data_IF_153948152278
#
_entry.id   IF_153948152278
#
_cell.length_a   1.000
_cell.length_b   1.000
_cell.length_c   1.000
_cell.angle_alpha   90.00
_cell.angle_beta   90.00
_cell.angle_gamma   90.00
#
_symmetry.space_group_name_H-M   'P 1'
#
loop_
_entity.id
_entity.type
_entity.pdbx_description
1 polymer ?
2 water ?
#
# COMPACT_ATOMS: atom_id res chain seq x y z
N UNK A 4 -30.50 48.90 -9.66
CA UNK A 4 -30.77 49.04 -8.18
C UNK A 4 -29.50 48.75 -7.38
N UNK A 5 -29.41 49.28 -6.16
CA UNK A 5 -28.27 49.06 -5.25
C UNK A 5 -28.17 47.57 -4.73
N UNK A 6 -29.30 46.92 -4.69
CA UNK A 6 -29.43 45.56 -4.25
C UNK A 6 -28.86 44.65 -5.34
N UNK A 7 -29.21 44.94 -6.60
CA UNK A 7 -28.65 44.21 -7.74
C UNK A 7 -27.15 44.45 -7.82
N UNK A 8 -26.70 45.66 -7.51
CA UNK A 8 -25.30 45.94 -7.55
C UNK A 8 -24.56 45.15 -6.47
N UNK A 9 -25.13 45.10 -5.28
CA UNK A 9 -24.45 44.34 -4.19
C UNK A 9 -24.36 42.83 -4.55
N UNK A 10 -25.37 42.28 -5.22
CA UNK A 10 -25.39 40.89 -5.60
C UNK A 10 -24.37 40.65 -6.67
N UNK A 11 -24.27 41.58 -7.63
CA UNK A 11 -23.31 41.38 -8.70
C UNK A 11 -21.85 41.36 -8.14
N UNK A 12 -21.58 42.27 -7.19
CA UNK A 12 -20.27 42.26 -6.52
C UNK A 12 -19.98 41.01 -5.71
N UNK A 13 -20.97 40.54 -5.00
CA UNK A 13 -20.83 39.27 -4.26
C UNK A 13 -20.53 38.13 -5.22
N UNK A 14 -21.22 38.08 -6.36
CA UNK A 14 -21.04 37.02 -7.32
C UNK A 14 -19.64 37.10 -7.91
N UNK A 15 -19.17 38.30 -8.22
CA UNK A 15 -17.75 38.44 -8.68
C UNK A 15 -16.76 37.88 -7.65
N UNK A 16 -16.95 38.17 -6.36
CA UNK A 16 -16.08 37.69 -5.28
C UNK A 16 -16.16 36.10 -5.25
N UNK A 17 -17.35 35.55 -5.33
CA UNK A 17 -17.52 34.09 -5.31
C UNK A 17 -16.98 33.44 -6.54
N UNK A 18 -17.08 34.08 -7.70
CA UNK A 18 -16.48 33.51 -8.89
C UNK A 18 -14.97 33.48 -8.80
N UNK A 19 -14.40 34.50 -8.15
CA UNK A 19 -12.92 34.48 -7.94
C UNK A 19 -12.56 33.43 -6.91
N UNK A 20 -13.36 33.29 -5.88
CA UNK A 20 -13.13 32.25 -4.90
C UNK A 20 -13.25 30.84 -5.48
N UNK A 21 -14.21 30.60 -6.35
CA UNK A 21 -14.24 29.32 -7.05
C UNK A 21 -13.05 29.11 -7.95
N UNK A 22 -12.67 30.13 -8.71
CA UNK A 22 -11.50 29.95 -9.59
C UNK A 22 -10.25 29.62 -8.83
N UNK A 23 -10.09 30.24 -7.65
CA UNK A 23 -8.93 30.02 -6.85
C UNK A 23 -8.92 28.56 -6.29
N UNK A 24 -10.09 28.12 -5.79
CA UNK A 24 -10.29 26.70 -5.41
C UNK A 24 -10.04 25.70 -6.54
N UNK A 25 -10.61 25.95 -7.72
CA UNK A 25 -10.35 25.08 -8.85
C UNK A 25 -8.84 24.94 -9.14
N UNK A 26 -8.11 26.06 -9.11
CA UNK A 26 -6.68 26.02 -9.33
C UNK A 26 -5.96 25.25 -8.20
N UNK A 27 -6.34 25.46 -6.92
CA UNK A 27 -5.75 24.74 -5.82
C UNK A 27 -5.94 23.24 -6.01
N UNK A 28 -7.17 22.86 -6.41
CA UNK A 28 -7.46 21.47 -6.72
C UNK A 28 -6.63 20.87 -7.79
N UNK A 29 -6.38 21.61 -8.89
CA UNK A 29 -5.50 21.10 -9.91
C UNK A 29 -4.07 20.92 -9.42
N UNK A 30 -3.54 21.84 -8.63
CA UNK A 30 -2.16 21.66 -8.10
C UNK A 30 -2.10 20.49 -7.12
N UNK A 31 -3.09 20.35 -6.26
CA UNK A 31 -3.15 19.21 -5.36
C UNK A 31 -3.25 17.91 -6.20
N UNK A 32 -4.11 17.92 -7.21
CA UNK A 32 -4.30 16.66 -7.93
C UNK A 32 -2.98 16.23 -8.69
N UNK A 33 -2.21 17.17 -9.23
CA UNK A 33 -0.98 16.83 -9.87
C UNK A 33 0.05 16.25 -8.87
N UNK A 34 0.13 16.77 -7.64
CA UNK A 34 0.99 16.13 -6.64
C UNK A 34 0.42 14.81 -6.15
N UNK A 35 -0.90 14.71 -6.07
CA UNK A 35 -1.56 13.46 -5.72
C UNK A 35 -1.25 12.38 -6.82
N UNK A 36 -1.31 12.72 -8.11
CA UNK A 36 -1.01 11.76 -9.16
C UNK A 36 0.46 11.31 -9.06
N UNK A 37 1.36 12.24 -8.75
CA UNK A 37 2.73 11.85 -8.56
C UNK A 37 2.93 10.93 -7.32
N UNK A 38 2.32 11.27 -6.20
CA UNK A 38 2.41 10.42 -5.01
C UNK A 38 1.89 9.00 -5.34
N UNK A 39 0.83 8.93 -6.15
CA UNK A 39 0.27 7.64 -6.58
C UNK A 39 1.25 6.84 -7.42
N UNK A 40 1.90 7.51 -8.34
CA UNK A 40 2.96 6.89 -9.14
C UNK A 40 4.13 6.40 -8.31
N UNK A 41 4.49 7.20 -7.33
CA UNK A 41 5.62 6.85 -6.47
C UNK A 41 5.27 5.65 -5.58
N UNK A 42 4.07 5.68 -5.07
CA UNK A 42 3.52 4.63 -4.21
C UNK A 42 3.41 3.33 -5.04
N UNK A 43 2.89 3.41 -6.25
CA UNK A 43 2.79 2.25 -7.08
C UNK A 43 4.12 1.65 -7.44
N UNK A 44 5.14 2.50 -7.66
CA UNK A 44 6.44 1.98 -7.94
C UNK A 44 7.01 1.30 -6.69
N UNK A 45 6.84 1.90 -5.52
CA UNK A 45 7.29 1.28 -4.29
C UNK A 45 6.56 -0.13 -4.06
N UNK A 46 5.25 -0.19 -4.28
CA UNK A 46 4.49 -1.44 -4.18
C UNK A 46 4.97 -2.55 -5.14
N UNK A 47 5.25 -2.20 -6.40
CA UNK A 47 5.83 -3.13 -7.33
C UNK A 47 7.23 -3.62 -6.89
N UNK A 48 8.10 -2.71 -6.39
CA UNK A 48 9.40 -3.13 -5.84
C UNK A 48 9.23 -4.07 -4.60
N UNK A 49 8.24 -3.78 -3.73
CA UNK A 49 7.99 -4.60 -2.55
C UNK A 49 7.58 -6.01 -2.98
N UNK A 50 6.81 -6.12 -4.08
CA UNK A 50 6.38 -7.44 -4.57
C UNK A 50 7.61 -8.21 -5.09
N UNK A 51 8.53 -7.51 -5.75
CA UNK A 51 9.82 -8.11 -6.20
C UNK A 51 10.68 -8.59 -5.04
N UNK A 52 10.83 -7.71 -4.05
CA UNK A 52 11.64 -7.97 -2.80
C UNK A 52 11.09 -9.15 -2.01
N UNK A 53 9.78 -9.33 -2.12
CA UNK A 53 9.14 -10.45 -1.46
C UNK A 53 9.50 -11.75 -2.15
N UNK A 54 9.44 -11.76 -3.48
CA UNK A 54 9.78 -12.95 -4.28
C UNK A 54 11.21 -13.38 -4.02
N UNK A 55 12.11 -12.38 -3.94
CA UNK A 55 13.52 -12.62 -3.66
C UNK A 55 13.73 -13.18 -2.28
N UNK A 56 13.02 -12.62 -1.31
CA UNK A 56 13.08 -13.10 0.03
C UNK A 56 12.66 -14.57 0.12
N UNK A 57 11.60 -14.97 -0.58
CA UNK A 57 11.17 -16.33 -0.58
C UNK A 57 12.21 -17.28 -1.18
N UNK A 58 12.95 -16.83 -2.19
CA UNK A 58 13.98 -17.66 -2.79
C UNK A 58 15.12 -17.89 -1.79
N UNK A 59 15.47 -16.85 -0.99
CA UNK A 59 16.47 -17.06 0.07
C UNK A 59 15.96 -17.97 1.17
N UNK A 60 14.70 -17.81 1.49
CA UNK A 60 14.08 -18.71 2.47
C UNK A 60 14.14 -20.18 1.93
N UNK A 61 13.87 -20.38 0.65
CA UNK A 61 14.03 -21.73 0.08
C UNK A 61 15.40 -22.36 0.14
N UNK A 62 16.46 -21.58 -0.18
CA UNK A 62 17.85 -21.99 0.04
C UNK A 62 18.10 -22.40 1.51
N UNK A 63 17.67 -21.56 2.46
CA UNK A 63 17.85 -21.80 3.88
C UNK A 63 17.12 -23.07 4.28
N UNK A 64 15.88 -23.28 3.83
CA UNK A 64 15.12 -24.52 4.28
C UNK A 64 15.70 -25.80 3.67
N UNK A 65 16.14 -25.76 2.42
CA UNK A 65 16.98 -26.85 1.84
C UNK A 65 18.15 -27.23 2.70
N UNK A 66 18.88 -26.23 3.19
CA UNK A 66 20.09 -26.49 3.96
C UNK A 66 19.67 -27.02 5.32
N UNK A 67 18.54 -26.56 5.87
CA UNK A 67 18.09 -27.07 7.15
C UNK A 67 17.70 -28.53 6.99
N UNK A 68 17.13 -28.92 5.81
CA UNK A 68 16.76 -30.30 5.64
C UNK A 68 17.97 -31.21 5.49
N UNK A 69 19.00 -30.69 4.88
CA UNK A 69 20.26 -31.43 4.81
C UNK A 69 20.87 -31.59 6.26
N UNK A 70 20.86 -30.51 7.02
CA UNK A 70 21.24 -30.61 8.48
C UNK A 70 20.43 -31.69 9.22
N UNK A 71 19.10 -31.64 9.10
CA UNK A 71 18.25 -32.60 9.82
C UNK A 71 18.60 -34.05 9.50
N UNK A 72 18.90 -34.36 8.23
CA UNK A 72 19.28 -35.72 7.82
C UNK A 72 20.59 -36.12 8.51
N UNK A 73 21.57 -35.20 8.56
CA UNK A 73 22.82 -35.49 9.28
C UNK A 73 22.62 -35.64 10.80
N UNK A 74 21.79 -34.83 11.37
CA UNK A 74 21.49 -35.00 12.81
C UNK A 74 20.84 -36.35 13.07
N UNK A 75 19.93 -36.76 12.22
CA UNK A 75 19.30 -38.11 12.40
C UNK A 75 20.41 -39.15 12.34
N UNK A 76 21.26 -39.02 11.35
CA UNK A 76 22.38 -39.96 11.26
C UNK A 76 23.23 -39.99 12.48
N UNK A 77 23.54 -38.82 12.99
CA UNK A 77 24.37 -38.76 14.13
C UNK A 77 23.75 -39.32 15.38
N UNK A 78 22.46 -39.08 15.59
CA UNK A 78 21.80 -39.61 16.73
C UNK A 78 21.83 -41.16 16.62
N UNK A 79 21.74 -41.69 15.40
CA UNK A 79 21.75 -43.15 15.17
C UNK A 79 23.12 -43.64 15.64
N UNK A 80 24.15 -42.88 15.29
CA UNK A 80 25.55 -43.29 15.62
C UNK A 80 25.72 -43.24 17.16
N UNK A 81 25.22 -42.18 17.78
CA UNK A 81 25.33 -42.10 19.23
C UNK A 81 24.63 -43.29 19.92
N UNK A 82 23.49 -43.72 19.37
CA UNK A 82 22.72 -44.83 19.94
C UNK A 82 23.58 -46.07 19.91
N UNK A 83 24.25 -46.28 18.76
CA UNK A 83 25.14 -47.41 18.60
C UNK A 83 26.37 -47.37 19.45
N UNK A 84 26.98 -46.19 19.54
CA UNK A 84 28.06 -46.00 20.53
C UNK A 84 27.73 -46.28 21.95
N UNK A 85 26.56 -45.87 22.43
CA UNK A 85 26.20 -46.22 23.82
C UNK A 85 26.21 -47.78 24.00
N UNK A 86 25.63 -48.48 23.04
CA UNK A 86 25.48 -49.92 23.16
C UNK A 86 26.89 -50.57 23.18
N UNK A 87 27.63 -50.27 22.16
CA UNK A 87 28.95 -50.85 21.96
C UNK A 87 29.88 -50.53 23.12
N UNK A 88 29.82 -49.31 23.64
CA UNK A 88 30.63 -48.96 24.82
C UNK A 88 30.21 -49.75 26.07
N UNK A 89 28.92 -49.88 26.31
CA UNK A 89 28.47 -50.69 27.40
C UNK A 89 29.06 -52.11 27.29
N UNK A 90 28.98 -52.72 26.11
CA UNK A 90 29.45 -54.08 25.92
C UNK A 90 30.95 -54.23 26.23
N UNK A 91 31.70 -53.22 25.79
CA UNK A 91 33.17 -53.22 25.92
C UNK A 91 33.56 -52.98 27.37
N UNK A 92 32.91 -52.04 28.03
CA UNK A 92 33.20 -51.85 29.43
C UNK A 92 33.08 -53.13 30.21
N UNK A 93 32.11 -53.98 29.90
CA UNK A 93 31.96 -55.24 30.64
C UNK A 93 33.09 -56.25 30.45
N UNK A 94 33.75 -56.26 29.31
CA UNK A 94 34.94 -57.10 29.14
C UNK A 94 36.16 -56.41 29.75
N UNK B 7 36.08 -58.96 21.88
CA UNK B 7 36.90 -57.75 22.31
C UNK B 7 37.44 -57.03 21.13
N UNK B 8 38.11 -57.80 20.26
CA UNK B 8 38.69 -57.25 19.07
C UNK B 8 37.61 -56.69 18.18
N UNK B 9 36.53 -57.45 17.99
CA UNK B 9 35.48 -57.01 17.08
C UNK B 9 34.77 -55.81 17.63
N UNK B 10 34.61 -55.76 18.93
CA UNK B 10 33.97 -54.64 19.56
C UNK B 10 34.81 -53.38 19.41
N UNK B 11 36.13 -53.50 19.62
CA UNK B 11 37.07 -52.42 19.24
C UNK B 11 36.98 -52.03 17.80
N UNK B 12 36.97 -52.98 16.87
CA UNK B 12 36.82 -52.65 15.46
C UNK B 12 35.51 -51.86 15.15
N UNK B 13 34.37 -52.40 15.56
CA UNK B 13 33.07 -51.68 15.45
C UNK B 13 33.16 -50.27 16.08
N UNK B 14 33.74 -50.17 17.27
CA UNK B 14 33.76 -48.89 17.98
C UNK B 14 34.60 -47.86 17.22
N UNK B 15 35.73 -48.28 16.65
CA UNK B 15 36.56 -47.38 15.82
C UNK B 15 35.78 -46.92 14.62
N UNK B 16 35.14 -47.87 13.90
CA UNK B 16 34.27 -47.56 12.75
C UNK B 16 33.16 -46.55 13.10
N UNK B 17 32.50 -46.80 14.23
CA UNK B 17 31.50 -45.83 14.71
C UNK B 17 32.05 -44.46 15.04
N UNK B 18 33.19 -44.41 15.73
CA UNK B 18 33.81 -43.16 16.07
C UNK B 18 34.31 -42.42 14.84
N UNK B 19 34.71 -43.17 13.78
CA UNK B 19 35.00 -42.51 12.51
C UNK B 19 33.76 -41.85 11.91
N UNK B 20 32.68 -42.59 11.84
CA UNK B 20 31.44 -42.06 11.35
C UNK B 20 30.96 -40.90 12.21
N UNK B 21 31.10 -40.95 13.52
CA UNK B 21 30.77 -39.81 14.36
C UNK B 21 31.54 -38.56 13.98
N UNK B 22 32.87 -38.73 13.81
CA UNK B 22 33.68 -37.59 13.50
C UNK B 22 33.38 -37.05 12.12
N UNK B 23 33.12 -37.94 11.16
CA UNK B 23 32.70 -37.50 9.80
C UNK B 23 31.38 -36.72 9.83
N UNK B 24 30.38 -37.23 10.56
CA UNK B 24 29.08 -36.54 10.64
C UNK B 24 29.25 -35.21 11.33
N UNK B 25 30.07 -35.18 12.40
CA UNK B 25 30.36 -33.90 13.10
C UNK B 25 30.94 -32.89 12.18
N UNK B 26 31.91 -33.33 11.41
CA UNK B 26 32.53 -32.42 10.42
C UNK B 26 31.54 -31.96 9.31
N UNK B 27 30.78 -32.88 8.74
CA UNK B 27 29.79 -32.52 7.76
C UNK B 27 28.75 -31.52 8.38
N UNK B 28 28.41 -31.73 9.64
CA UNK B 28 27.53 -30.81 10.36
C UNK B 28 28.15 -29.41 10.57
N UNK B 29 29.45 -29.35 10.86
CA UNK B 29 30.13 -28.09 10.89
C UNK B 29 30.06 -27.37 9.51
N UNK B 30 30.31 -28.05 8.41
CA UNK B 30 30.25 -27.46 7.10
C UNK B 30 28.83 -26.98 6.76
N UNK B 31 27.84 -27.84 7.03
CA UNK B 31 26.47 -27.49 6.76
C UNK B 31 26.02 -26.39 7.70
N UNK B 32 26.47 -26.33 8.97
CA UNK B 32 26.08 -25.22 9.88
C UNK B 32 26.67 -23.90 9.38
N UNK B 33 27.89 -23.97 8.79
CA UNK B 33 28.46 -22.78 8.16
C UNK B 33 27.65 -22.28 6.96
N UNK B 34 27.27 -23.20 6.11
CA UNK B 34 26.38 -22.87 4.99
C UNK B 34 24.98 -22.30 5.38
N UNK B 35 24.35 -22.89 6.41
CA UNK B 35 23.10 -22.43 7.06
C UNK B 35 23.31 -20.97 7.42
N UNK B 36 24.46 -20.69 8.05
CA UNK B 36 24.73 -19.37 8.53
C UNK B 36 24.74 -18.34 7.44
N UNK B 37 25.44 -18.66 6.38
CA UNK B 37 25.45 -17.73 5.23
C UNK B 37 24.06 -17.56 4.65
N UNK B 38 23.30 -18.65 4.46
CA UNK B 38 21.96 -18.50 3.94
C UNK B 38 21.11 -17.64 4.89
N UNK B 39 21.28 -17.84 6.20
CA UNK B 39 20.51 -17.03 7.15
C UNK B 39 20.90 -15.58 7.07
N UNK B 40 22.19 -15.28 6.93
CA UNK B 40 22.59 -13.91 6.82
C UNK B 40 21.97 -13.30 5.52
N UNK B 41 21.97 -14.05 4.43
CA UNK B 41 21.43 -13.54 3.16
C UNK B 41 19.90 -13.32 3.23
N UNK B 42 19.22 -14.20 4.01
CA UNK B 42 17.76 -14.06 4.20
C UNK B 42 17.57 -12.82 5.03
N UNK B 43 18.37 -12.64 6.10
CA UNK B 43 18.16 -11.50 6.99
C UNK B 43 18.46 -10.18 6.26
N UNK B 44 19.47 -10.24 5.38
CA UNK B 44 19.73 -9.08 4.52
C UNK B 44 18.53 -8.75 3.61
N UNK B 45 17.97 -9.75 2.98
CA UNK B 45 16.78 -9.53 2.14
C UNK B 45 15.60 -9.01 2.94
N UNK B 46 15.40 -9.49 4.17
CA UNK B 46 14.43 -8.97 5.03
C UNK B 46 14.63 -7.48 5.41
N UNK B 47 15.90 -7.11 5.65
CA UNK B 47 16.22 -5.74 5.96
C UNK B 47 15.93 -4.82 4.75
N UNK B 48 16.27 -5.28 3.57
CA UNK B 48 15.99 -4.52 2.37
C UNK B 48 14.49 -4.31 2.17
N UNK B 49 13.70 -5.37 2.41
CA UNK B 49 12.26 -5.25 2.34
C UNK B 49 11.70 -4.27 3.38
N UNK B 50 12.26 -4.24 4.60
CA UNK B 50 11.82 -3.29 5.65
C UNK B 50 12.16 -1.82 5.25
N UNK B 51 13.37 -1.62 4.71
CA UNK B 51 13.75 -0.28 4.25
C UNK B 51 12.82 0.22 3.13
N UNK B 52 12.47 -0.65 2.22
CA UNK B 52 11.56 -0.29 1.17
C UNK B 52 10.19 0.02 1.73
N UNK B 53 9.77 -0.78 2.67
CA UNK B 53 8.51 -0.56 3.36
C UNK B 53 8.38 0.80 4.03
N UNK B 54 9.47 1.29 4.62
CA UNK B 54 9.47 2.63 5.23
C UNK B 54 9.19 3.68 4.15
N UNK B 55 9.82 3.51 3.00
CA UNK B 55 9.61 4.40 1.83
C UNK B 55 8.18 4.33 1.28
N UNK B 56 7.66 3.10 1.21
CA UNK B 56 6.33 2.87 0.71
C UNK B 56 5.31 3.55 1.58
N UNK B 57 5.47 3.38 2.88
CA UNK B 57 4.54 3.98 3.86
C UNK B 57 4.56 5.52 3.72
N UNK B 58 5.76 6.09 3.54
CA UNK B 58 5.89 7.56 3.37
C UNK B 58 5.13 8.05 2.09
N UNK B 59 5.19 7.29 1.00
CA UNK B 59 4.46 7.69 -0.23
C UNK B 59 2.99 7.52 0.06
N UNK B 60 2.63 6.46 0.78
CA UNK B 60 1.24 6.28 1.13
C UNK B 60 0.70 7.45 2.00
N UNK B 61 1.49 7.93 2.93
CA UNK B 61 1.07 9.04 3.77
C UNK B 61 0.91 10.29 2.93
N UNK B 62 1.82 10.50 1.98
CA UNK B 62 1.70 11.64 1.04
C UNK B 62 0.41 11.51 0.23
N UNK B 63 0.22 10.34 -0.38
CA UNK B 63 -0.97 10.14 -1.22
C UNK B 63 -2.25 10.41 -0.40
N UNK B 64 -2.39 9.79 0.77
CA UNK B 64 -3.54 10.03 1.66
C UNK B 64 -3.75 11.44 2.04
N UNK B 65 -2.67 12.11 2.44
CA UNK B 65 -2.74 13.51 2.89
C UNK B 65 -3.29 14.39 1.74
N UNK B 66 -2.77 14.13 0.52
CA UNK B 66 -3.17 14.90 -0.66
C UNK B 66 -4.64 14.59 -0.96
N UNK B 67 -5.03 13.31 -0.83
CA UNK B 67 -6.46 12.97 -1.08
C UNK B 67 -7.37 13.69 -0.09
N UNK B 68 -7.00 13.75 1.20
CA UNK B 68 -7.75 14.44 2.22
C UNK B 68 -7.90 15.89 1.96
N UNK B 69 -6.82 16.47 1.46
CA UNK B 69 -6.78 17.88 1.15
C UNK B 69 -7.67 18.14 -0.11
N UNK B 70 -7.62 17.24 -1.07
CA UNK B 70 -8.60 17.35 -2.24
C UNK B 70 -10.06 17.28 -1.79
N UNK B 71 -10.39 16.29 -0.98
CA UNK B 71 -11.76 16.29 -0.41
C UNK B 71 -12.17 17.54 0.31
N UNK B 72 -11.31 18.10 1.13
CA UNK B 72 -11.60 19.32 1.88
C UNK B 72 -11.84 20.52 0.93
N UNK B 73 -10.99 20.62 -0.06
CA UNK B 73 -11.13 21.69 -1.10
C UNK B 73 -12.40 21.50 -1.91
N UNK B 74 -12.70 20.25 -2.27
CA UNK B 74 -14.01 19.99 -2.92
C UNK B 74 -15.22 20.39 -2.09
N UNK B 75 -15.21 20.06 -0.80
CA UNK B 75 -16.22 20.54 0.07
C UNK B 75 -16.32 22.02 0.11
N UNK B 76 -15.17 22.70 0.24
CA UNK B 76 -15.16 24.15 0.24
C UNK B 76 -15.77 24.74 -1.05
N UNK B 77 -15.38 24.17 -2.20
CA UNK B 77 -15.92 24.56 -3.49
C UNK B 77 -17.43 24.35 -3.58
N UNK B 78 -17.95 23.24 -3.08
CA UNK B 78 -19.35 23.08 -3.08
C UNK B 78 -20.08 24.12 -2.27
N UNK B 79 -19.50 24.55 -1.17
CA UNK B 79 -20.15 25.55 -0.31
C UNK B 79 -20.15 26.89 -0.98
N UNK B 80 -19.02 27.22 -1.63
CA UNK B 80 -18.98 28.42 -2.43
C UNK B 80 -20.04 28.40 -3.57
N UNK B 81 -20.20 27.26 -4.20
CA UNK B 81 -21.09 27.09 -5.28
C UNK B 81 -22.54 27.23 -4.78
N UNK B 82 -22.86 26.71 -3.61
CA UNK B 82 -24.20 26.97 -3.07
C UNK B 82 -24.46 28.44 -2.84
N UNK B 83 -23.48 29.14 -2.32
CA UNK B 83 -23.63 30.61 -2.16
C UNK B 83 -23.81 31.31 -3.56
N UNK B 84 -23.04 30.83 -4.53
CA UNK B 84 -23.08 31.41 -5.86
C UNK B 84 -24.48 31.21 -6.43
N UNK B 85 -24.98 30.01 -6.35
CA UNK B 85 -26.33 29.75 -6.95
C UNK B 85 -27.41 30.52 -6.23
N UNK B 86 -27.29 30.69 -4.92
CA UNK B 86 -28.25 31.49 -4.17
C UNK B 86 -28.23 32.95 -4.67
N UNK B 87 -27.02 33.53 -4.76
CA UNK B 87 -26.92 34.87 -5.20
C UNK B 87 -27.43 35.04 -6.69
N UNK B 88 -27.22 34.08 -7.55
CA UNK B 88 -27.73 34.16 -8.91
C UNK B 88 -29.28 34.16 -8.94
N UNK B 89 -29.88 33.33 -8.10
CA UNK B 89 -31.35 33.32 -7.99
C UNK B 89 -31.77 34.67 -7.55
N UNK B 90 -31.10 35.26 -6.54
CA UNK B 90 -31.57 36.52 -6.01
C UNK B 90 -31.51 37.56 -7.11
N UNK B 91 -30.43 37.54 -7.88
CA UNK B 91 -30.24 38.62 -8.94
C UNK B 91 -31.18 38.35 -10.13
N UNK B 92 -31.37 37.12 -10.52
CA UNK B 92 -32.32 36.78 -11.60
C UNK B 92 -33.74 37.22 -11.30
N UNK B 93 -34.13 37.29 -10.05
CA UNK B 93 -35.46 37.76 -9.71
C UNK B 93 -35.66 39.20 -9.92
N UNK B 94 -34.59 39.96 -9.76
CA UNK B 94 -34.63 41.36 -10.02
C UNK B 94 -34.71 41.56 -11.53
N UNK C 5 -37.12 56.44 -33.28
CA UNK C 5 -36.05 55.93 -34.18
C UNK C 5 -34.78 55.41 -33.48
N UNK C 6 -34.03 56.30 -32.83
CA UNK C 6 -32.96 55.90 -31.89
C UNK C 6 -33.58 54.91 -30.93
N UNK C 7 -34.81 55.21 -30.49
CA UNK C 7 -35.47 54.36 -29.58
C UNK C 7 -35.75 52.96 -30.20
N UNK C 8 -36.15 52.90 -31.47
CA UNK C 8 -36.34 51.61 -32.15
C UNK C 8 -35.06 50.79 -32.28
N UNK C 9 -33.96 51.45 -32.59
CA UNK C 9 -32.71 50.76 -32.66
C UNK C 9 -32.29 50.24 -31.24
N UNK C 10 -32.58 51.00 -30.20
CA UNK C 10 -32.26 50.52 -28.84
C UNK C 10 -33.14 49.30 -28.44
N UNK C 11 -34.44 49.36 -28.83
CA UNK C 11 -35.37 48.26 -28.48
C UNK C 11 -34.90 47.01 -29.15
N UNK C 12 -34.54 47.06 -30.44
CA UNK C 12 -34.03 45.92 -31.19
C UNK C 12 -32.79 45.34 -30.52
N UNK C 13 -31.87 46.24 -30.14
CA UNK C 13 -30.64 45.78 -29.41
C UNK C 13 -31.01 45.09 -28.09
N UNK C 14 -31.93 45.70 -27.31
CA UNK C 14 -32.23 45.20 -26.03
C UNK C 14 -32.88 43.78 -26.22
N UNK C 15 -33.70 43.64 -27.26
CA UNK C 15 -34.25 42.30 -27.56
C UNK C 15 -33.14 41.27 -27.84
N UNK C 16 -32.21 41.66 -28.71
CA UNK C 16 -31.09 40.83 -29.04
C UNK C 16 -30.28 40.42 -27.77
N UNK C 17 -30.06 41.38 -26.88
CA UNK C 17 -29.27 41.10 -25.68
C UNK C 17 -30.03 40.27 -24.69
N UNK C 18 -31.33 40.51 -24.57
CA UNK C 18 -32.11 39.65 -23.70
C UNK C 18 -32.16 38.19 -24.16
N UNK C 19 -32.18 37.99 -25.47
CA UNK C 19 -32.11 36.66 -26.05
C UNK C 19 -30.73 36.01 -25.77
N UNK C 20 -29.66 36.82 -25.81
CA UNK C 20 -28.34 36.30 -25.57
C UNK C 20 -28.18 35.96 -24.08
N UNK C 21 -28.73 36.77 -23.21
CA UNK C 21 -28.70 36.56 -21.83
C UNK C 21 -29.43 35.24 -21.56
N UNK C 22 -30.64 35.05 -22.10
CA UNK C 22 -31.38 33.81 -21.87
C UNK C 22 -30.63 32.58 -22.30
N UNK C 23 -29.99 32.64 -23.45
CA UNK C 23 -29.18 31.51 -23.98
C UNK C 23 -28.00 31.23 -23.04
N UNK C 24 -27.33 32.28 -22.59
CA UNK C 24 -26.24 32.04 -21.56
C UNK C 24 -26.74 31.42 -20.28
N UNK C 25 -27.83 31.94 -19.73
CA UNK C 25 -28.40 31.36 -18.57
C UNK C 25 -28.75 29.89 -18.85
N UNK C 26 -29.35 29.57 -20.00
CA UNK C 26 -29.68 28.15 -20.28
C UNK C 26 -28.43 27.29 -20.41
N UNK C 27 -27.40 27.83 -21.02
CA UNK C 27 -26.13 27.11 -21.18
C UNK C 27 -25.54 26.85 -19.80
N UNK C 28 -25.61 27.83 -18.91
CA UNK C 28 -25.15 27.61 -17.50
C UNK C 28 -25.95 26.53 -16.78
N UNK C 29 -27.28 26.50 -16.99
CA UNK C 29 -28.10 25.43 -16.46
C UNK C 29 -27.72 24.08 -16.96
N UNK C 30 -27.39 23.98 -18.24
CA UNK C 30 -27.01 22.74 -18.85
C UNK C 30 -25.62 22.27 -18.36
N UNK C 31 -24.72 23.21 -18.24
CA UNK C 31 -23.45 22.93 -17.56
C UNK C 31 -23.64 22.48 -16.18
N UNK C 32 -24.52 23.09 -15.42
CA UNK C 32 -24.79 22.63 -14.08
C UNK C 32 -25.32 21.21 -14.09
N UNK C 33 -26.18 20.84 -15.04
CA UNK C 33 -26.64 19.47 -15.10
C UNK C 33 -25.52 18.45 -15.35
N UNK C 34 -24.67 18.72 -16.31
CA UNK C 34 -23.53 17.92 -16.61
C UNK C 34 -22.60 17.88 -15.38
N UNK C 35 -22.40 19.03 -14.72
CA UNK C 35 -21.51 19.16 -13.52
C UNK C 35 -22.06 18.26 -12.40
N UNK C 36 -23.37 18.28 -12.19
CA UNK C 36 -24.00 17.49 -11.16
C UNK C 36 -23.78 16.02 -11.41
N UNK C 37 -23.80 15.59 -12.68
CA UNK C 37 -23.51 14.20 -12.99
C UNK C 37 -22.05 13.84 -12.75
N UNK C 38 -21.15 14.72 -13.23
CA UNK C 38 -19.69 14.50 -13.00
C UNK C 38 -19.41 14.41 -11.50
N UNK C 39 -20.01 15.30 -10.71
CA UNK C 39 -19.75 15.38 -9.26
C UNK C 39 -20.22 14.10 -8.58
N UNK C 40 -21.40 13.67 -8.95
CA UNK C 40 -21.92 12.43 -8.42
C UNK C 40 -21.05 11.24 -8.80
N UNK C 41 -20.56 11.12 -10.06
CA UNK C 41 -19.70 10.08 -10.46
C UNK C 41 -18.38 10.14 -9.66
N UNK C 42 -17.89 11.36 -9.49
CA UNK C 42 -16.66 11.56 -8.72
C UNK C 42 -16.83 11.11 -7.27
N UNK C 43 -17.91 11.48 -6.62
CA UNK C 43 -18.19 11.08 -5.28
C UNK C 43 -18.40 9.57 -5.20
N UNK C 44 -19.01 8.95 -6.21
CA UNK C 44 -19.17 7.46 -6.19
C UNK C 44 -17.83 6.75 -6.25
N UNK C 45 -16.96 7.24 -7.15
CA UNK C 45 -15.58 6.77 -7.23
C UNK C 45 -14.78 6.97 -5.96
N UNK C 46 -14.94 8.10 -5.28
CA UNK C 46 -14.22 8.35 -4.02
C UNK C 46 -14.70 7.39 -2.94
N UNK C 47 -16.01 7.18 -2.90
CA UNK C 47 -16.53 6.27 -1.85
C UNK C 47 -16.11 4.80 -2.14
N UNK C 48 -15.94 4.46 -3.39
CA UNK C 48 -15.44 3.17 -3.74
C UNK C 48 -13.94 3.09 -3.38
N UNK C 49 -13.23 4.21 -3.58
CA UNK C 49 -11.75 4.18 -3.28
C UNK C 49 -11.53 4.07 -1.81
N UNK C 50 -12.37 4.71 -1.00
CA UNK C 50 -12.24 4.70 0.42
C UNK C 50 -12.49 3.33 0.99
N UNK C 51 -13.50 2.65 0.45
CA UNK C 51 -13.79 1.26 0.82
C UNK C 51 -12.64 0.33 0.50
N UNK C 52 -12.11 0.47 -0.67
CA UNK C 52 -11.04 -0.34 -1.05
C UNK C 52 -9.78 -0.05 -0.28
N UNK C 53 -9.53 1.23 -0.02
CA UNK C 53 -8.44 1.63 0.92
C UNK C 53 -8.51 0.89 2.27
N UNK C 54 -9.69 0.89 2.86
CA UNK C 54 -9.95 0.18 4.12
C UNK C 54 -9.54 -1.28 3.99
N UNK C 55 -9.88 -1.90 2.88
CA UNK C 55 -9.60 -3.33 2.68
C UNK C 55 -8.09 -3.54 2.48
N UNK C 56 -7.49 -2.63 1.72
CA UNK C 56 -6.12 -2.71 1.42
C UNK C 56 -5.28 -2.62 2.71
N UNK C 57 -5.59 -1.65 3.53
CA UNK C 57 -4.92 -1.46 4.81
C UNK C 57 -5.02 -2.66 5.70
N UNK C 58 -6.16 -3.28 5.68
CA UNK C 58 -6.46 -4.55 6.38
C UNK C 58 -5.55 -5.67 5.82
N UNK C 59 -5.49 -5.79 4.50
CA UNK C 59 -4.59 -6.75 3.91
C UNK C 59 -3.05 -6.47 4.32
N UNK C 60 -2.68 -5.21 4.37
CA UNK C 60 -1.29 -4.81 4.73
C UNK C 60 -1.00 -5.21 6.18
N UNK C 61 -1.90 -4.85 7.09
CA UNK C 61 -1.80 -5.31 8.53
C UNK C 61 -1.76 -6.76 8.70
N UNK C 62 -2.61 -7.52 8.02
CA UNK C 62 -2.57 -9.01 8.05
C UNK C 62 -1.18 -9.49 7.63
N UNK C 63 -0.72 -9.01 6.47
CA UNK C 63 0.58 -9.44 6.01
C UNK C 63 1.74 -9.06 6.97
N UNK C 64 1.67 -7.87 7.55
CA UNK C 64 2.66 -7.39 8.53
C UNK C 64 2.74 -8.39 9.73
N UNK C 65 1.58 -8.81 10.20
CA UNK C 65 1.52 -9.77 11.30
C UNK C 65 2.05 -11.13 10.91
N UNK C 66 1.70 -11.59 9.73
CA UNK C 66 2.18 -12.87 9.28
C UNK C 66 3.74 -12.81 9.09
N UNK C 67 4.27 -11.66 8.66
CA UNK C 67 5.68 -11.51 8.45
C UNK C 67 6.35 -11.55 9.85
N UNK C 68 5.77 -10.89 10.83
CA UNK C 68 6.27 -11.05 12.17
C UNK C 68 6.31 -12.51 12.60
N UNK C 69 5.24 -13.21 12.40
CA UNK C 69 5.17 -14.61 12.77
C UNK C 69 6.30 -15.39 12.14
N UNK C 70 6.59 -15.14 10.86
CA UNK C 70 7.67 -15.81 10.20
C UNK C 70 9.04 -15.47 10.84
N UNK C 71 9.27 -14.19 11.06
CA UNK C 71 10.52 -13.76 11.71
C UNK C 71 10.73 -14.38 13.08
N UNK C 72 9.68 -14.39 13.88
CA UNK C 72 9.68 -14.95 15.21
C UNK C 72 9.97 -16.46 15.16
N UNK C 73 9.38 -17.20 14.22
CA UNK C 73 9.75 -18.61 14.05
C UNK C 73 11.19 -18.78 13.65
N UNK C 74 11.70 -17.91 12.79
CA UNK C 74 13.14 -17.94 12.45
C UNK C 74 14.05 -17.65 13.65
N UNK C 75 13.63 -16.77 14.58
CA UNK C 75 14.35 -16.53 15.78
C UNK C 75 14.38 -17.76 16.64
N UNK C 76 13.23 -18.43 16.77
CA UNK C 76 13.23 -19.72 17.47
C UNK C 76 14.16 -20.77 16.86
N UNK C 77 14.23 -20.81 15.56
CA UNK C 77 15.04 -21.78 14.87
C UNK C 77 16.53 -21.40 15.21
N UNK C 78 16.85 -20.11 15.23
CA UNK C 78 18.21 -19.72 15.63
C UNK C 78 18.51 -20.15 17.07
N UNK C 79 17.56 -20.05 17.96
CA UNK C 79 17.78 -20.53 19.30
C UNK C 79 18.11 -22.03 19.32
N UNK C 80 17.41 -22.81 18.53
CA UNK C 80 17.71 -24.23 18.41
C UNK C 80 19.01 -24.50 17.74
N UNK C 81 19.41 -23.69 16.76
CA UNK C 81 20.73 -23.85 16.22
C UNK C 81 21.76 -23.65 17.37
N UNK C 82 21.48 -22.69 18.28
CA UNK C 82 22.47 -22.40 19.36
C UNK C 82 22.51 -23.55 20.37
N UNK C 83 21.34 -24.04 20.68
CA UNK C 83 21.24 -25.29 21.44
C UNK C 83 22.06 -26.48 20.87
N UNK C 84 22.06 -26.63 19.54
CA UNK C 84 22.90 -27.63 18.90
C UNK C 84 24.39 -27.40 19.16
N UNK C 85 24.81 -26.15 19.18
CA UNK C 85 26.24 -25.86 19.52
C UNK C 85 26.54 -26.09 21.00
N UNK C 86 25.59 -25.85 21.87
CA UNK C 86 25.76 -26.13 23.31
C UNK C 86 25.83 -27.64 23.55
N UNK C 87 25.18 -28.46 22.69
CA UNK C 87 25.26 -29.92 22.77
C UNK C 87 26.61 -30.40 22.24
N UNK C 88 27.06 -29.76 21.17
CA UNK C 88 28.34 -30.14 20.53
C UNK C 88 29.49 -30.01 21.55
N UNK C 89 29.44 -28.97 22.38
CA UNK C 89 30.50 -28.79 23.43
C UNK C 89 30.02 -29.39 24.79
N UNK C 90 28.91 -30.10 24.81
CA UNK C 90 28.45 -30.94 25.95
C UNK C 90 28.20 -30.16 27.18
N UNK C 91 27.64 -28.97 27.03
CA UNK C 91 27.24 -28.16 28.19
C UNK C 91 26.16 -28.90 28.97
N UNK C 92 26.38 -29.06 30.29
CA UNK C 92 25.39 -29.61 31.23
C UNK C 92 24.25 -28.65 31.36
N UNK C 93 23.20 -29.12 31.99
CA UNK C 93 21.98 -28.38 32.14
C UNK C 93 21.55 -28.35 33.60
N UNK C 94 21.24 -27.15 34.09
CA UNK C 94 20.58 -26.81 35.40
C UNK C 94 21.36 -25.86 36.28
N UNK D 4 29.97 -44.11 27.47
CA UNK D 4 28.64 -44.65 27.06
C UNK D 4 27.53 -43.75 27.58
N UNK D 5 27.67 -43.27 28.82
CA UNK D 5 26.81 -42.24 29.32
C UNK D 5 26.81 -40.97 28.49
N UNK D 6 28.01 -40.54 28.05
CA UNK D 6 28.11 -39.34 27.20
C UNK D 6 27.33 -39.59 25.87
N UNK D 7 27.52 -40.75 25.25
CA UNK D 7 26.78 -41.06 24.03
C UNK D 7 25.27 -41.08 24.24
N UNK D 8 24.87 -41.72 25.32
CA UNK D 8 23.47 -41.72 25.70
C UNK D 8 22.86 -40.27 25.86
N UNK D 9 23.59 -39.39 26.55
CA UNK D 9 23.09 -38.02 26.83
C UNK D 9 23.03 -37.21 25.55
N UNK D 10 24.06 -37.41 24.70
CA UNK D 10 24.11 -36.73 23.44
C UNK D 10 22.98 -37.26 22.50
N UNK D 11 22.70 -38.56 22.48
CA UNK D 11 21.59 -39.06 21.61
C UNK D 11 20.26 -38.39 22.02
N UNK D 12 19.95 -38.42 23.32
CA UNK D 12 18.71 -37.87 23.85
C UNK D 12 18.59 -36.44 23.44
N UNK D 13 19.70 -35.71 23.61
CA UNK D 13 19.68 -34.31 23.27
C UNK D 13 19.53 -34.08 21.80
N UNK D 14 20.27 -34.82 20.97
CA UNK D 14 20.11 -34.75 19.55
C UNK D 14 18.68 -35.05 19.10
N UNK D 15 18.03 -36.05 19.65
CA UNK D 15 16.66 -36.31 19.18
C UNK D 15 15.70 -35.22 19.59
N UNK D 16 15.83 -34.67 20.79
CA UNK D 16 15.06 -33.51 21.17
C UNK D 16 15.22 -32.36 20.20
N UNK D 17 16.47 -32.00 19.94
CA UNK D 17 16.75 -30.81 19.09
C UNK D 17 16.33 -31.05 17.67
N UNK D 18 16.57 -32.28 17.19
CA UNK D 18 16.27 -32.62 15.81
C UNK D 18 14.77 -32.39 15.65
N UNK D 19 13.99 -32.82 16.65
CA UNK D 19 12.52 -32.75 16.44
C UNK D 19 12.05 -31.33 16.52
N UNK D 20 12.68 -30.56 17.40
CA UNK D 20 12.26 -29.15 17.60
C UNK D 20 12.55 -28.40 16.31
N UNK D 21 13.73 -28.67 15.73
CA UNK D 21 14.07 -28.06 14.48
C UNK D 21 13.09 -28.53 13.41
N UNK D 22 12.81 -29.80 13.36
CA UNK D 22 11.90 -30.28 12.30
C UNK D 22 10.51 -29.68 12.38
N UNK D 23 10.05 -29.47 13.58
CA UNK D 23 8.71 -28.87 13.77
C UNK D 23 8.74 -27.40 13.25
N UNK D 24 9.80 -26.67 13.63
CA UNK D 24 9.92 -25.30 13.14
C UNK D 24 10.09 -25.23 11.65
N UNK D 25 10.85 -26.15 11.06
CA UNK D 25 11.03 -26.17 9.61
C UNK D 25 9.68 -26.43 8.89
N UNK D 26 8.95 -27.37 9.45
CA UNK D 26 7.62 -27.71 8.90
C UNK D 26 6.71 -26.49 8.97
N UNK D 27 6.67 -25.85 10.12
CA UNK D 27 5.83 -24.70 10.27
C UNK D 27 6.26 -23.53 9.35
N UNK D 28 7.56 -23.34 9.17
CA UNK D 28 8.08 -22.35 8.23
C UNK D 28 7.79 -22.61 6.69
N UNK D 29 7.74 -23.87 6.30
CA UNK D 29 7.36 -24.29 4.96
C UNK D 29 5.98 -23.86 4.73
N UNK D 30 5.06 -24.12 5.65
CA UNK D 30 3.66 -23.65 5.47
C UNK D 30 3.60 -22.13 5.48
N UNK D 31 4.20 -21.51 6.50
CA UNK D 31 4.21 -20.05 6.58
C UNK D 31 4.67 -19.36 5.28
N UNK D 32 5.63 -19.94 4.60
CA UNK D 32 6.09 -19.43 3.33
C UNK D 32 5.00 -19.43 2.26
N UNK D 33 4.33 -20.57 2.10
CA UNK D 33 3.25 -20.69 1.10
C UNK D 33 2.05 -19.86 1.57
N UNK D 34 1.72 -19.86 2.85
CA UNK D 34 0.64 -19.02 3.30
C UNK D 34 0.83 -17.52 3.27
N UNK D 35 2.04 -17.06 3.54
CA UNK D 35 2.35 -15.68 3.45
C UNK D 35 2.37 -15.24 2.00
N UNK D 36 2.74 -16.07 1.07
CA UNK D 36 2.69 -15.70 -0.33
C UNK D 36 1.24 -15.46 -0.79
N UNK D 37 0.32 -16.28 -0.31
CA UNK D 37 -1.12 -15.95 -0.49
C UNK D 37 -1.51 -14.54 0.05
N UNK D 38 -1.11 -14.20 1.26
CA UNK D 38 -1.45 -12.95 1.81
C UNK D 38 -0.83 -11.84 1.05
N UNK D 39 0.39 -12.07 0.59
CA UNK D 39 1.01 -11.08 -0.25
C UNK D 39 0.26 -10.88 -1.58
N UNK D 40 -0.18 -11.97 -2.18
CA UNK D 40 -0.93 -11.89 -3.41
C UNK D 40 -2.23 -11.15 -3.24
N UNK D 41 -2.89 -11.36 -2.11
CA UNK D 41 -4.09 -10.66 -1.82
C UNK D 41 -3.85 -9.17 -1.67
N UNK D 42 -2.75 -8.81 -0.98
CA UNK D 42 -2.44 -7.39 -0.82
C UNK D 42 -2.15 -6.78 -2.17
N UNK D 43 -1.38 -7.48 -3.01
CA UNK D 43 -0.98 -6.96 -4.31
C UNK D 43 -2.19 -6.76 -5.23
N UNK D 44 -3.12 -7.70 -5.16
CA UNK D 44 -4.35 -7.53 -5.88
C UNK D 44 -5.18 -6.29 -5.47
N UNK D 45 -5.25 -6.01 -4.22
CA UNK D 45 -5.95 -4.88 -3.62
C UNK D 45 -5.23 -3.61 -4.07
N UNK D 46 -3.89 -3.64 -4.08
CA UNK D 46 -3.10 -2.47 -4.52
C UNK D 46 -3.34 -2.20 -6.01
N UNK D 47 -3.45 -3.26 -6.79
CA UNK D 47 -3.67 -3.13 -8.21
C UNK D 47 -5.04 -2.56 -8.51
N UNK D 48 -6.02 -3.01 -7.78
CA UNK D 48 -7.31 -2.41 -7.86
C UNK D 48 -7.34 -0.95 -7.44
N UNK D 49 -6.60 -0.61 -6.38
CA UNK D 49 -6.53 0.79 -5.90
C UNK D 49 -6.01 1.67 -6.97
N UNK D 50 -4.97 1.20 -7.68
CA UNK D 50 -4.40 1.91 -8.78
C UNK D 50 -5.39 2.17 -9.93
N UNK D 51 -6.15 1.16 -10.29
CA UNK D 51 -7.19 1.31 -11.30
C UNK D 51 -8.25 2.32 -10.86
N UNK D 52 -8.65 2.28 -9.59
CA UNK D 52 -9.74 3.19 -9.10
C UNK D 52 -9.23 4.60 -9.00
N UNK D 53 -7.96 4.76 -8.69
CA UNK D 53 -7.36 6.11 -8.65
C UNK D 53 -7.44 6.73 -10.04
N UNK D 54 -7.21 5.93 -11.08
CA UNK D 54 -7.26 6.43 -12.48
C UNK D 54 -8.66 6.83 -12.93
N UNK D 55 -9.65 6.00 -12.63
CA UNK D 55 -11.04 6.33 -12.88
C UNK D 55 -11.50 7.52 -12.08
N UNK D 56 -11.06 7.65 -10.81
CA UNK D 56 -11.50 8.77 -10.01
C UNK D 56 -10.93 10.01 -10.62
N UNK D 57 -9.67 9.97 -11.04
CA UNK D 57 -9.03 11.19 -11.60
C UNK D 57 -9.76 11.60 -12.89
N UNK D 58 -10.17 10.61 -13.69
CA UNK D 58 -10.91 10.94 -14.86
C UNK D 58 -12.24 11.71 -14.56
N UNK D 59 -13.00 11.29 -13.52
CA UNK D 59 -14.17 12.04 -13.10
C UNK D 59 -13.76 13.43 -12.56
N UNK D 60 -12.67 13.48 -11.81
CA UNK D 60 -12.21 14.78 -11.26
C UNK D 60 -11.88 15.73 -12.44
N UNK D 61 -11.20 15.22 -13.46
CA UNK D 61 -10.90 16.04 -14.65
C UNK D 61 -12.15 16.52 -15.39
N UNK D 62 -13.14 15.65 -15.59
CA UNK D 62 -14.42 16.07 -16.16
C UNK D 62 -15.07 17.18 -15.37
N UNK D 63 -15.12 17.02 -14.04
CA UNK D 63 -15.74 17.97 -13.17
C UNK D 63 -15.00 19.29 -13.26
N UNK D 64 -13.67 19.25 -13.19
CA UNK D 64 -12.88 20.47 -13.28
C UNK D 64 -13.08 21.22 -14.54
N UNK D 65 -13.11 20.48 -15.67
CA UNK D 65 -13.37 21.11 -16.97
C UNK D 65 -14.69 21.82 -17.07
N UNK D 66 -15.71 21.19 -16.50
CA UNK D 66 -17.00 21.78 -16.44
C UNK D 66 -17.02 22.99 -15.53
N UNK D 67 -16.27 22.97 -14.42
CA UNK D 67 -16.19 24.21 -13.59
C UNK D 67 -15.59 25.36 -14.36
N UNK D 68 -14.53 25.11 -15.07
CA UNK D 68 -13.94 26.14 -15.88
C UNK D 68 -14.91 26.66 -16.92
N UNK D 69 -15.66 25.75 -17.55
CA UNK D 69 -16.66 26.17 -18.55
C UNK D 69 -17.71 27.11 -17.90
N UNK D 70 -18.18 26.73 -16.70
CA UNK D 70 -19.10 27.51 -15.92
C UNK D 70 -18.53 28.92 -15.65
N UNK D 71 -17.27 28.96 -15.20
CA UNK D 71 -16.68 30.27 -14.85
C UNK D 71 -16.55 31.20 -16.04
N UNK D 72 -16.24 30.62 -17.19
CA UNK D 72 -16.14 31.34 -18.41
C UNK D 72 -17.48 31.90 -18.84
N UNK D 73 -18.52 31.07 -18.77
CA UNK D 73 -19.91 31.53 -19.06
C UNK D 73 -20.36 32.61 -18.13
N UNK D 74 -20.02 32.54 -16.84
CA UNK D 74 -20.42 33.52 -15.95
C UNK D 74 -19.76 34.89 -16.32
N UNK D 75 -18.51 34.87 -16.73
CA UNK D 75 -17.90 36.10 -17.19
C UNK D 75 -18.64 36.63 -18.45
N UNK D 76 -18.96 35.76 -19.38
CA UNK D 76 -19.78 36.15 -20.55
C UNK D 76 -21.11 36.79 -20.15
N UNK D 77 -21.75 36.20 -19.16
CA UNK D 77 -23.05 36.68 -18.72
C UNK D 77 -22.95 38.08 -18.08
N UNK D 78 -21.93 38.23 -17.23
CA UNK D 78 -21.70 39.53 -16.56
C UNK D 78 -21.57 40.67 -17.57
N UNK D 79 -20.90 40.36 -18.65
CA UNK D 79 -20.70 41.34 -19.66
C UNK D 79 -22.03 41.66 -20.39
N UNK D 80 -22.82 40.64 -20.72
CA UNK D 80 -24.13 40.89 -21.31
C UNK D 80 -24.98 41.71 -20.35
N UNK D 81 -24.95 41.42 -19.07
CA UNK D 81 -25.71 42.19 -18.12
C UNK D 81 -25.28 43.70 -18.13
N UNK D 82 -23.96 43.97 -18.26
CA UNK D 82 -23.50 45.35 -18.33
C UNK D 82 -24.03 46.00 -19.64
N UNK D 83 -24.00 45.29 -20.76
CA UNK D 83 -24.51 45.78 -22.06
C UNK D 83 -26.02 46.07 -21.99
N UNK D 84 -26.75 45.22 -21.23
CA UNK D 84 -28.14 45.37 -21.04
C UNK D 84 -28.41 46.63 -20.21
N UNK D 85 -27.66 46.83 -19.12
CA UNK D 85 -27.84 48.00 -18.25
C UNK D 85 -27.60 49.28 -19.07
N UNK D 86 -26.55 49.26 -19.86
CA UNK D 86 -26.20 50.42 -20.64
C UNK D 86 -27.34 50.76 -21.59
N UNK D 87 -27.79 49.78 -22.36
CA UNK D 87 -28.78 50.02 -23.36
C UNK D 87 -30.11 50.43 -22.70
N UNK D 88 -30.43 49.85 -21.54
CA UNK D 88 -31.63 50.27 -20.80
C UNK D 88 -31.58 51.77 -20.38
N UNK D 89 -30.41 52.20 -19.94
CA UNK D 89 -30.24 53.55 -19.48
C UNK D 89 -30.41 54.45 -20.71
N UNK D 90 -29.78 54.12 -21.85
CA UNK D 90 -29.91 54.97 -23.04
C UNK D 90 -31.40 55.08 -23.44
N UNK D 91 -32.11 53.95 -23.42
CA UNK D 91 -33.56 54.03 -23.75
C UNK D 91 -34.41 54.75 -22.72
N UNK D 92 -34.15 54.58 -21.44
CA UNK D 92 -34.83 55.29 -20.39
C UNK D 92 -34.71 56.79 -20.56
N UNK D 93 -33.54 57.25 -21.01
CA UNK D 93 -33.30 58.71 -21.17
C UNK D 93 -34.08 59.32 -22.30
N UNK D 94 -34.57 58.51 -23.25
CA UNK D 94 -35.14 59.03 -24.52
C UNK D 94 -36.62 59.41 -24.45
#
# INVERSE_FOLDING_TARGET
GPGSDEAAALRAELRDLELEEARLVQELEDVDRNNARAAADLQAAQAEAAELDQQERQHYRDYSALKRQQLELLDQLGNVENQLQYARVQLDRLKE
GPGSDEAAALRAELRDLELEEARLVQELEDVDRNNARAAADLQAAQAEAAELDQQERQHYRDYSALKRQQLELLDQLGNVENQLQYARVQLDRLKE
GPGSDEAAALRAELRDLELEEARLVQELEDVDRNNARAAADLQAAQAEAAELDQQERQHYRDYSALKRQQLELLDQLGNVENQLQYARVQLDRLKE
GPGSDEAAALRAELRDLELEEARLVQELEDVDRNNARAAADLQAAQAEAAELDQQERQHYRDYSALKRQQLELLDQLGNVENQLQYARVQLDRLKE
#
